data_IF_995577981193
#
_entry.id   IF_995577981193
#
_cell.length_a   1.000
_cell.length_b   1.000
_cell.length_c   1.000
_cell.angle_alpha   90.00
_cell.angle_beta   90.00
_cell.angle_gamma   90.00
#
_symmetry.space_group_name_H-M   'P 1'
#
loop_
_entity.id
_entity.type
_entity.pdbx_description
1 polymer ?
#
# COMPACT_ATOMS: atom_id res chain seq x y z
N UNK A 1 16.85 -7.83 10.74
CA UNK A 1 17.44 -7.26 9.72
C UNK A 1 16.69 -7.25 8.42
N UNK A 2 16.29 -6.46 8.20
CA UNK A 2 15.09 -6.09 7.09
C UNK A 2 15.94 -5.36 5.67
N UNK A 3 15.86 -5.77 4.62
CA UNK A 3 16.23 -5.71 3.20
C UNK A 3 15.26 -4.54 2.42
N UNK A 4 15.93 -3.39 1.89
CA UNK A 4 15.43 -2.76 1.21
C UNK A 4 15.32 -3.32 -0.07
N UNK A 5 14.33 -3.76 -0.88
CA UNK A 5 14.59 -3.98 -2.52
C UNK A 5 14.68 -2.92 -3.16
N UNK A 6 14.63 -2.04 -2.86
CA UNK A 6 14.33 -0.64 -4.10
C UNK A 6 14.93 0.74 -2.95
N UNK A 7 15.19 1.78 -3.94
CA UNK A 7 15.18 3.34 -3.10
C UNK A 7 14.54 3.81 -2.40
N UNK A 8 14.10 3.91 -0.99
CA UNK A 8 12.95 4.13 -0.11
C UNK A 8 13.76 5.65 -0.23
N UNK A 9 11.91 6.56 -0.64
CA UNK A 9 11.69 8.14 -0.67
C UNK A 9 10.71 8.24 0.04
N UNK A 10 11.10 8.35 1.32
CA UNK A 10 10.02 8.44 3.00
C UNK A 10 10.35 10.49 3.27
N UNK A 11 10.00 10.43 4.12
CA UNK A 11 10.24 12.18 5.12
C UNK A 11 9.65 11.45 6.51
N UNK A 12 10.42 11.89 7.56
CA UNK A 12 10.30 11.63 9.24
C UNK A 12 9.02 12.61 9.48
N UNK A 13 9.42 14.17 9.00
CA UNK A 13 8.79 15.24 9.53
C UNK A 13 7.36 15.45 8.48
N UNK A 14 7.72 14.88 7.54
CA UNK A 14 6.58 14.92 6.29
C UNK A 14 7.34 16.26 5.80
N UNK A 15 8.12 16.96 5.92
CA UNK A 15 8.68 18.44 5.58
C UNK A 15 9.68 18.27 4.17
N UNK A 16 10.74 16.95 4.69
CA UNK A 16 11.76 17.22 4.08
C UNK A 16 11.91 15.35 3.25
N UNK A 17 12.39 15.20 1.86
CA UNK A 17 12.19 13.85 1.29
C UNK A 17 13.48 13.50 1.40
N UNK A 18 13.87 12.01 2.33
CA UNK A 18 15.30 11.75 2.36
C UNK A 18 14.72 10.56 1.73
N UNK A 19 16.26 10.08 0.58
CA UNK A 19 16.42 8.98 -0.12
C UNK A 19 17.09 7.74 0.79
N UNK A 20 16.62 6.66 1.11
CA UNK A 20 17.44 5.37 1.74
C UNK A 20 17.41 4.48 0.55
N UNK A 21 18.97 4.32 0.48
CA UNK A 21 19.24 3.25 -1.08
C UNK A 21 19.10 1.27 -0.73
N UNK A 22 18.85 0.68 -1.55
CA UNK A 22 18.42 -0.66 -1.56
C UNK A 22 19.76 -1.31 -0.97
N UNK A 23 19.29 -2.25 -0.03
CA UNK A 23 20.13 -2.56 0.77
C UNK A 23 20.05 -3.58 1.90
N UNK A 24 20.51 -4.39 2.66
CA UNK A 24 20.00 -5.00 3.58
C UNK A 24 20.39 -3.94 4.91
N UNK A 25 19.69 -3.82 6.21
CA UNK A 25 20.10 -3.18 7.63
C UNK A 25 19.85 -3.70 8.55
N UNK A 26 20.71 -3.24 9.26
CA UNK A 26 21.22 -4.26 10.71
C UNK A 26 19.71 -3.20 11.37
N UNK A 27 18.86 -3.94 12.13
CA UNK A 27 17.96 -3.90 13.30
C UNK A 27 18.46 -2.56 14.00
N UNK A 28 17.64 -1.65 13.74
CA UNK A 28 17.78 -0.19 14.19
C UNK A 28 18.65 1.17 13.50
N UNK A 29 18.96 0.35 12.52
CA UNK A 29 19.94 1.16 11.30
C UNK A 29 18.57 2.17 10.43
N UNK A 30 17.41 1.62 10.17
CA UNK A 30 16.16 1.90 9.56
C UNK A 30 15.38 2.64 10.53
N UNK A 31 15.09 3.78 10.53
CA UNK A 31 14.41 4.68 11.37
C UNK A 31 12.67 3.42 11.10
N UNK A 32 12.51 3.56 12.49
CA UNK A 32 10.95 2.71 12.93
C UNK A 32 9.64 3.18 11.71
N UNK A 33 9.66 4.52 11.48
CA UNK A 33 9.08 5.02 10.28
C UNK A 33 9.27 4.71 8.69
N UNK A 34 10.30 4.55 8.91
CA UNK A 34 10.89 4.57 7.28
C UNK A 34 10.52 3.47 7.32
N UNK A 35 10.96 2.08 7.70
CA UNK A 35 10.58 0.96 7.88
C UNK A 35 8.89 0.55 7.89
N UNK A 36 8.17 0.76 8.46
CA UNK A 36 6.22 1.07 8.36
C UNK A 36 6.26 1.82 6.66
N UNK A 37 6.68 2.73 6.51
CA UNK A 37 6.49 2.85 5.03
C UNK A 37 7.05 2.41 4.21
N UNK A 38 8.01 1.74 4.50
CA UNK A 38 8.78 0.37 3.14
C UNK A 38 7.81 -0.49 3.39
N UNK A 39 7.52 -0.96 4.26
CA UNK A 39 6.47 -2.32 4.60
C UNK A 39 5.38 -1.71 4.19
N UNK A 40 4.43 -0.83 4.34
CA UNK A 40 3.48 -0.20 2.89
C UNK A 40 3.10 -0.30 2.02
N UNK A 41 4.61 -0.08 1.49
CA UNK A 41 5.05 0.60 -0.46
C UNK A 41 5.17 -1.42 -0.71
N UNK A 42 5.37 -2.22 0.47
CA UNK A 42 5.95 -3.70 -0.32
C UNK A 42 7.23 -3.56 -0.83
N UNK A 43 8.16 -2.70 -0.28
CA UNK A 43 9.40 -2.65 -0.97
C UNK A 43 10.40 -3.04 0.11
N UNK A 44 10.12 -3.69 1.59
CA UNK A 44 10.85 -4.28 2.66
C UNK A 44 10.83 -5.18 2.68
N UNK A 45 11.56 -6.27 3.24
CA UNK A 45 11.50 -7.87 2.99
C UNK A 45 11.97 -8.06 4.59
N UNK A 46 11.96 -8.36 6.07
CA UNK A 46 12.18 -8.82 6.60
C UNK A 46 12.55 -10.47 6.41
N UNK A 47 13.92 -10.99 6.91
CA UNK A 47 13.84 -12.31 6.96
C UNK A 47 13.21 -13.19 7.15
N UNK A 48 12.01 -13.27 8.06
CA UNK A 48 11.41 -14.39 8.41
C UNK A 48 10.03 -13.86 8.08
N UNK A 49 9.45 -14.29 6.86
CA UNK A 49 8.15 -14.48 6.75
C UNK A 49 7.02 -13.61 7.29
N UNK A 50 7.40 -12.17 6.69
CA UNK A 50 6.06 -11.36 7.05
C UNK A 50 5.93 -10.46 5.70
N UNK A 51 4.85 -11.34 4.57
CA UNK A 51 4.38 -10.54 3.53
C UNK A 51 3.38 -9.27 4.17
N UNK A 52 3.32 -8.58 4.43
CA UNK A 52 2.72 -6.98 4.76
C UNK A 52 2.26 -6.94 3.49
N UNK A 53 1.29 -7.73 2.79
CA UNK A 53 0.58 -7.66 1.62
C UNK A 53 -0.36 -6.16 1.99
N UNK A 54 0.34 -4.78 1.51
CA UNK A 54 -0.40 -3.50 1.25
C UNK A 54 -2.12 -4.06 1.09
N UNK A 55 -2.84 -3.73 1.89
CA UNK A 55 -4.23 -3.76 1.50
C UNK A 55 -4.84 -3.27 0.12
N UNK A 56 -4.45 -3.67 -0.83
CA UNK A 56 -5.05 -2.94 -2.22
C UNK A 56 -6.17 -2.63 -2.01
N UNK A 57 -6.20 -1.24 -2.20
CA UNK A 57 -7.68 0.03 -1.75
C UNK A 57 -8.97 -1.34 -2.14
N UNK A 58 -9.89 -2.36 -1.27
CA UNK A 58 -10.93 -2.92 -2.06
C UNK A 58 -11.67 -1.63 -2.57
N UNK A 59 -12.05 -2.49 -4.08
CA UNK A 59 -12.21 -1.19 -5.17
C UNK A 59 -13.77 -0.37 -4.50
N UNK A 60 -13.84 1.01 -4.18
CA UNK A 60 -15.07 1.78 -4.34
C UNK A 60 -16.51 0.37 -4.49
N UNK A 61 -17.61 0.51 -3.89
CA UNK A 61 -18.34 0.17 -4.53
C UNK A 61 -18.86 0.65 -5.79
N UNK A 62 -19.35 0.05 -6.84
CA UNK A 62 -19.46 0.69 -7.95
C UNK A 62 -21.36 1.21 -7.61
N UNK A 63 -21.28 2.27 -8.01
CA UNK A 63 -22.92 2.23 -7.54
C UNK A 63 -23.72 1.33 -8.11
N UNK A 64 -24.59 1.04 -7.65
CA UNK A 64 -26.08 -0.31 -8.24
C UNK A 64 -26.45 0.58 -9.24
N UNK A 65 -27.09 0.09 -10.50
CA UNK A 65 -27.63 0.62 -11.04
C UNK A 65 -29.27 0.60 -10.74
N UNK A 66 -29.70 2.36 -10.71
CA UNK A 66 -31.24 2.23 -10.72
C UNK A 66 -32.07 1.31 -11.32
N UNK A 67 -32.97 0.60 -10.89
CA UNK A 67 -33.76 -0.60 -11.26
C UNK A 67 -34.76 0.23 -12.23
N UNK A 68 -34.31 0.22 -13.74
CA UNK A 68 -34.96 0.13 -14.59
C UNK A 68 -36.69 -0.31 -14.73
N UNK A 69 -36.90 1.12 -14.20
CA UNK A 69 -39.30 0.72 -14.09
C UNK A 69 -39.15 -0.03 -15.59
N UNK A 70 -39.44 -1.45 -15.81
CA UNK A 70 -40.24 -2.08 -16.72
C UNK A 70 -41.68 -1.51 -16.95
N UNK A 71 -42.12 -0.63 -17.43
CA UNK A 71 -43.25 -0.30 -17.72
C UNK A 71 -43.77 -1.60 -18.33
N UNK A 72 -45.03 -2.27 -18.43
CA UNK A 72 -45.36 -3.61 -18.78
C UNK A 72 -46.73 -2.89 -19.09
N UNK A 73 -46.65 -2.19 -20.60
CA UNK A 73 -47.46 -2.17 -21.21
C UNK A 73 -47.77 -3.24 -22.13
N UNK A 74 -48.99 -3.54 -22.07
CA UNK A 74 -49.38 -4.52 -22.82
C UNK A 74 -50.96 -4.34 -23.10
N UNK A 75 -51.35 -3.68 -23.98
CA UNK A 75 -52.18 -3.38 -24.81
C UNK A 75 -52.49 -4.80 -25.65
N UNK A 76 -53.51 -5.82 -25.76
CA UNK A 76 -54.09 -6.08 -26.84
C UNK A 76 -55.34 -7.10 -26.69
#
# INVERSE_FOLDING_TARGET
MPELLRELKWSPDGCIVESIPAGVYPDGELPARAEEIATELGIIKFGGGGVHVPAEPEPEPEPEPEPAVTKRGKTK
#
